data_IF_918402050079
#
_entry.id   IF_918402050079
#
_cell.length_a   1.000
_cell.length_b   1.000
_cell.length_c   1.000
_cell.angle_alpha   90.00
_cell.angle_beta   90.00
_cell.angle_gamma   90.00
#
_symmetry.space_group_name_H-M   'P 1'
#
loop_
_entity.id
_entity.type
_entity.pdbx_description
1 polymer ?
#
# COMPACT_ATOMS: atom_id res chain seq x y z
N UNK A 1 -28.66 -81.01 48.10
CA UNK A 1 -27.75 -80.30 47.17
C UNK A 1 -27.92 -79.33 46.52
N UNK A 2 -27.49 -77.96 47.11
CA UNK A 2 -27.52 -76.46 47.26
C UNK A 2 -26.65 -76.11 45.43
N UNK A 3 -27.42 -75.68 44.73
CA UNK A 3 -26.53 -74.63 43.49
C UNK A 3 -26.74 -73.17 43.55
N UNK A 4 -25.77 -72.31 44.33
CA UNK A 4 -25.17 -71.23 44.29
C UNK A 4 -25.51 -70.10 43.74
N UNK A 5 -26.90 -69.53 44.15
CA UNK A 5 -27.17 -67.89 43.48
C UNK A 5 -26.61 -66.57 43.87
N UNK A 6 -25.21 -66.79 43.26
CA UNK A 6 -24.94 -65.40 43.60
C UNK A 6 -24.19 -64.44 42.40
N UNK A 7 -24.16 -63.60 42.02
CA UNK A 7 -23.56 -62.31 40.60
C UNK A 7 -24.50 -62.14 39.96
N UNK A 8 -25.36 -61.38 39.82
CA UNK A 8 -25.70 -60.09 38.73
C UNK A 8 -26.06 -58.92 39.56
N UNK A 9 -25.21 -58.66 40.24
CA UNK A 9 -26.12 -56.87 40.09
C UNK A 9 -24.21 -55.98 40.91
N UNK A 10 -23.63 -55.63 39.48
CA UNK A 10 -22.58 -54.68 39.30
C UNK A 10 -22.64 -54.13 38.01
N UNK A 11 -23.07 -54.52 36.81
CA UNK A 11 -22.79 -54.05 35.18
C UNK A 11 -24.24 -52.59 34.76
N UNK A 12 -24.84 -52.36 35.87
CA UNK A 12 -25.69 -51.26 35.27
C UNK A 12 -25.55 -49.81 35.99
N UNK A 13 -24.67 -49.65 36.53
CA UNK A 13 -24.37 -47.86 37.45
C UNK A 13 -23.47 -47.35 36.73
N UNK A 14 -22.43 -48.44 35.79
CA UNK A 14 -21.21 -47.41 34.72
C UNK A 14 -21.84 -47.14 33.62
N UNK A 15 -22.64 -48.09 33.25
CA UNK A 15 -23.67 -47.14 31.33
C UNK A 15 -24.21 -46.21 31.48
N UNK A 16 -24.66 -45.27 32.83
CA UNK A 16 -25.55 -44.40 32.87
C UNK A 16 -24.67 -43.24 33.23
N UNK A 17 -23.90 -43.45 33.95
CA UNK A 17 -22.48 -42.03 34.05
C UNK A 17 -21.62 -41.76 32.82
N UNK A 18 -21.53 -42.44 32.07
CA UNK A 18 -21.08 -42.38 30.10
C UNK A 18 -22.18 -41.37 29.67
N UNK A 19 -23.58 -41.60 29.85
CA UNK A 19 -24.75 -40.95 28.88
C UNK A 19 -24.92 -39.74 29.27
N UNK A 20 -24.96 -39.86 30.53
CA UNK A 20 -24.75 -38.16 31.04
C UNK A 20 -23.41 -37.25 30.80
N UNK A 21 -22.65 -37.51 30.51
CA UNK A 21 -20.74 -36.80 30.03
C UNK A 21 -21.64 -36.52 28.43
N UNK A 22 -22.08 -36.74 27.75
CA UNK A 22 -22.31 -36.58 26.43
C UNK A 22 -23.56 -35.76 25.62
N UNK A 23 -24.34 -35.58 27.02
CA UNK A 23 -25.67 -34.50 26.27
C UNK A 23 -24.84 -33.00 27.26
N UNK A 24 -23.52 -32.22 27.44
CA UNK A 24 -23.48 -31.10 27.58
C UNK A 24 -24.42 -30.36 26.68
N UNK A 25 -25.55 -29.75 26.66
CA UNK A 25 -26.67 -29.33 25.25
C UNK A 25 -25.19 -27.96 24.85
N UNK A 26 -24.90 -27.77 23.97
CA UNK A 26 -24.32 -26.63 23.34
C UNK A 26 -25.29 -25.52 23.35
N UNK A 27 -25.44 -24.82 24.45
CA UNK A 27 -26.47 -23.68 24.70
C UNK A 27 -25.48 -23.00 23.55
N UNK A 28 -25.55 -22.18 22.17
CA UNK A 28 -24.90 -21.01 21.86
C UNK A 28 -24.65 -20.33 23.30
N UNK A 29 -23.30 -20.32 23.63
CA UNK A 29 -22.79 -18.85 24.29
C UNK A 29 -22.92 -17.52 23.14
N UNK A 30 -24.07 -17.38 23.22
CA UNK A 30 -24.37 -15.64 22.77
C UNK A 30 -23.15 -14.64 23.26
N UNK A 31 -22.13 -14.70 22.19
CA UNK A 31 -20.93 -13.94 23.06
C UNK A 31 -21.93 -12.17 22.71
N UNK A 32 -22.21 -12.20 23.23
CA UNK A 32 -22.69 -10.72 23.62
C UNK A 32 -21.41 -9.68 23.53
N UNK A 33 -21.31 -8.86 22.15
CA UNK A 33 -19.79 -8.78 22.20
C UNK A 33 -20.18 -7.48 23.31
N UNK A 34 -18.99 -7.08 24.28
CA UNK A 34 -19.25 -5.88 25.29
C UNK A 34 -19.44 -4.13 24.29
N UNK A 35 -20.01 -3.77 23.90
CA UNK A 35 -20.05 -2.89 23.42
C UNK A 35 -19.18 -1.40 24.00
N UNK A 36 -18.13 -1.22 23.34
CA UNK A 36 -16.94 -0.55 23.88
C UNK A 36 -17.47 0.92 25.14
N UNK A 37 -16.77 0.71 25.79
CA UNK A 37 -17.11 1.23 26.91
C UNK A 37 -17.08 2.95 26.13
N UNK A 38 -17.62 3.69 25.78
CA UNK A 38 -17.23 4.86 25.61
C UNK A 38 -16.15 5.61 25.46
N UNK A 39 -16.18 5.96 27.04
CA UNK A 39 -15.01 6.13 28.00
C UNK A 39 -14.23 5.80 27.44
N UNK A 40 -13.46 4.68 26.73
CA UNK A 40 -12.50 3.92 26.30
C UNK A 40 -12.02 4.64 25.05
N UNK A 41 -13.22 5.33 24.22
CA UNK A 41 -12.82 5.25 22.87
C UNK A 41 -12.40 6.97 23.24
N UNK A 42 -13.22 7.56 23.75
CA UNK A 42 -12.18 8.99 23.92
C UNK A 42 -10.70 8.57 24.33
N UNK A 43 -10.15 7.60 24.81
CA UNK A 43 -8.40 7.77 24.54
C UNK A 43 -7.55 7.84 23.63
N UNK A 44 -8.44 7.78 22.41
CA UNK A 44 -7.56 7.26 21.19
C UNK A 44 -7.65 8.78 20.42
N UNK A 45 -8.12 10.05 21.39
CA UNK A 45 -8.18 11.19 20.60
C UNK A 45 -7.48 11.99 21.92
N UNK A 46 -5.94 12.05 21.73
CA UNK A 46 -5.10 12.29 23.11
C UNK A 46 -5.11 14.10 22.92
N UNK A 47 -4.59 14.68 23.89
CA UNK A 47 -4.67 15.97 23.99
C UNK A 47 -3.79 16.58 23.16
N UNK A 48 -2.91 16.04 22.60
CA UNK A 48 -1.64 16.51 22.08
C UNK A 48 -1.25 15.22 20.99
N UNK A 49 -0.99 16.01 19.83
CA UNK A 49 -0.63 15.64 18.53
C UNK A 49 0.88 15.68 18.12
N UNK A 50 2.11 15.73 18.67
CA UNK A 50 2.99 15.85 18.29
C UNK A 50 2.66 17.44 18.48
N UNK A 51 3.01 18.41 17.50
CA UNK A 51 3.02 19.87 17.81
C UNK A 51 1.63 20.50 17.68
N UNK A 52 0.92 19.80 17.49
CA UNK A 52 -1.07 19.96 17.65
C UNK A 52 -1.49 20.22 19.34
N UNK A 53 -2.22 20.94 19.69
CA UNK A 53 -3.28 20.89 20.82
C UNK A 53 -4.39 20.73 20.37
N UNK A 54 -4.95 19.75 21.20
CA UNK A 54 -6.80 19.78 21.43
C UNK A 54 -7.10 21.39 21.69
N UNK A 55 -8.43 21.78 21.21
CA UNK A 55 -8.98 23.17 21.81
C UNK A 55 -10.19 22.88 22.48
N UNK A 56 -10.81 21.36 22.05
CA UNK A 56 -11.95 21.29 23.12
C UNK A 56 -11.53 20.09 23.58
N UNK A 57 -12.46 19.07 23.68
CA UNK A 57 -12.88 17.79 24.46
C UNK A 57 -13.07 17.03 23.31
N UNK A 58 -12.94 15.79 23.28
CA UNK A 58 -13.89 15.02 22.00
C UNK A 58 -14.98 14.59 22.51
N UNK A 59 -15.65 15.15 21.61
CA UNK A 59 -16.94 14.35 21.62
C UNK A 59 -17.72 13.63 20.79
N UNK A 60 -18.45 12.74 21.36
CA UNK A 60 -19.32 11.86 20.93
C UNK A 60 -19.84 12.36 19.31
N UNK A 61 -20.10 11.73 18.77
CA UNK A 61 -20.70 11.88 17.28
C UNK A 61 -21.91 10.85 17.50
N UNK A 62 -23.07 10.99 18.07
CA UNK A 62 -24.43 10.18 17.22
C UNK A 62 -24.74 10.45 16.07
N UNK A 63 -24.57 9.90 14.78
CA UNK A 63 -24.91 9.80 13.34
C UNK A 63 -25.77 8.83 13.59
N UNK A 64 -26.94 9.13 13.38
CA UNK A 64 -27.52 7.89 12.96
C UNK A 64 -27.94 7.81 11.24
N UNK A 65 -27.16 8.24 10.79
CA UNK A 65 -27.35 8.45 9.16
C UNK A 65 -26.04 7.47 8.92
N UNK A 66 -24.67 7.40 9.69
CA UNK A 66 -24.21 6.25 9.79
C UNK A 66 -24.41 5.07 9.47
N UNK A 67 -24.04 4.40 8.34
CA UNK A 67 -24.19 2.64 8.36
C UNK A 67 -24.09 1.69 9.85
N UNK A 68 -24.44 0.93 9.67
CA UNK A 68 -24.44 -0.39 11.04
C UNK A 68 -23.08 -0.46 11.69
N UNK A 69 -22.09 -0.37 10.97
CA UNK A 69 -20.60 -0.40 11.01
C UNK A 69 -20.15 -0.10 12.50
N UNK A 70 -20.31 0.96 12.54
CA UNK A 70 -19.98 1.29 14.01
C UNK A 70 -20.17 0.87 15.22
N UNK A 71 -18.98 0.76 16.34
CA UNK A 71 -18.97 0.80 17.18
C UNK A 71 -19.12 2.28 18.53
N UNK A 72 -18.09 3.25 17.65
CA UNK A 72 -18.46 4.38 17.82
C UNK A 72 -17.78 5.48 17.27
N UNK A 73 -18.03 7.14 17.17
CA UNK A 73 -17.67 7.97 16.58
C UNK A 73 -17.30 9.32 17.37
N UNK A 74 -16.30 9.59 17.13
CA UNK A 74 -15.58 10.51 18.13
C UNK A 74 -15.22 11.67 17.39
N UNK A 75 -15.11 12.78 17.82
CA UNK A 75 -14.40 14.18 16.90
C UNK A 75 -13.74 14.87 17.97
N UNK A 76 -12.79 15.51 17.59
CA UNK A 76 -11.89 16.42 18.71
C UNK A 76 -11.06 17.69 17.53
N UNK A 77 -11.55 18.97 17.73
CA UNK A 77 -10.46 20.03 17.35
C UNK A 77 -9.21 19.78 18.05
N UNK A 78 -8.12 20.47 16.88
CA UNK A 78 -7.08 20.00 16.90
C UNK A 78 -6.65 21.93 16.26
N UNK A 79 -5.21 22.53 17.12
CA UNK A 79 -4.71 23.75 16.09
C UNK A 79 -2.98 23.58 16.66
N UNK A 80 -2.56 23.67 15.63
CA UNK A 80 -1.28 24.18 15.51
C UNK A 80 -0.76 24.96 16.22
N UNK A 81 0.58 24.77 16.21
CA UNK A 81 1.27 26.39 16.67
C UNK A 81 0.79 27.72 16.02
N UNK A 82 0.70 27.90 15.07
CA UNK A 82 0.38 28.69 13.81
C UNK A 82 -0.89 29.43 14.35
N UNK A 83 -1.72 28.51 15.08
CA UNK A 83 -2.91 28.76 14.81
C UNK A 83 -4.33 28.14 14.18
N UNK A 84 -3.92 27.67 13.06
CA UNK A 84 -4.44 26.89 11.79
C UNK A 84 -5.40 25.78 12.89
N UNK A 85 -6.53 25.43 12.22
CA UNK A 85 -7.63 24.25 13.02
C UNK A 85 -7.70 23.58 12.22
N UNK A 86 -7.62 21.82 12.86
CA UNK A 86 -8.31 21.22 12.24
C UNK A 86 -9.03 20.38 13.11
N UNK A 87 -10.10 19.28 12.60
CA UNK A 87 -11.06 18.11 12.91
C UNK A 87 -10.57 16.88 12.65
N UNK A 88 -10.38 16.41 13.70
CA UNK A 88 -9.92 14.85 13.66
C UNK A 88 -11.17 14.62 13.93
N UNK A 89 -12.16 13.27 13.17
CA UNK A 89 -13.29 12.34 12.97
C UNK A 89 -12.47 10.88 13.15
N UNK A 90 -12.70 10.48 14.32
CA UNK A 90 -12.00 8.79 14.37
C UNK A 90 -13.84 7.69 14.46
N UNK A 91 -13.72 6.91 13.33
CA UNK A 91 -14.68 5.75 13.68
C UNK A 91 -14.44 4.72 14.28
N UNK A 92 -14.59 3.91 14.80
CA UNK A 92 -13.99 2.65 15.11
C UNK A 92 -15.30 1.09 14.83
N UNK A 93 -14.50 0.38 14.55
CA UNK A 93 -15.02 -0.92 13.57
C UNK A 93 -14.95 -2.21 14.58
N UNK A 94 -15.16 -2.95 14.15
CA UNK A 94 -15.08 -4.38 14.45
C UNK A 94 -13.91 -5.03 13.94
N UNK A 95 -13.55 -4.75 12.73
CA UNK A 95 -12.29 -5.50 12.21
C UNK A 95 -11.60 -4.64 11.10
N UNK A 96 -10.74 -4.79 10.70
CA UNK A 96 -9.75 -4.01 9.57
C UNK A 96 -10.82 -4.40 8.47
N UNK A 97 -11.61 -5.04 8.09
CA UNK A 97 -12.00 -4.95 6.41
C UNK A 97 -13.57 -4.10 6.52
N UNK A 98 -13.80 -3.84 7.53
CA UNK A 98 -15.00 -2.81 8.18
C UNK A 98 -14.59 -1.29 8.00
N UNK A 99 -13.05 -1.38 8.41
CA UNK A 99 -12.73 0.40 8.38
C UNK A 99 -11.93 0.27 7.05
N UNK A 100 -11.60 -0.69 6.24
CA UNK A 100 -11.46 -0.46 4.73
C UNK A 100 -12.24 -0.09 4.02
N UNK A 101 -13.86 -1.12 3.95
CA UNK A 101 -14.53 -0.85 3.66
C UNK A 101 -15.06 0.81 3.65
N UNK A 102 -15.61 1.02 5.22
CA UNK A 102 -15.75 2.26 5.24
C UNK A 102 -14.77 3.41 4.60
N UNK A 103 -13.23 3.54 4.45
CA UNK A 103 -12.53 4.23 3.13
C UNK A 103 -12.94 4.01 2.20
N UNK A 104 -13.04 3.04 1.93
CA UNK A 104 -13.39 3.18 -0.22
C UNK A 104 -14.54 3.49 -0.51
N UNK A 105 -15.85 3.06 0.82
CA UNK A 105 -16.73 4.08 0.18
C UNK A 105 -16.88 5.51 0.74
N UNK A 106 -15.98 5.85 1.53
CA UNK A 106 -15.95 7.44 1.17
C UNK A 106 -15.16 7.88 0.58
N UNK A 107 -13.95 6.79 -0.01
CA UNK A 107 -13.57 7.43 -1.30
C UNK A 107 -14.72 7.84 -2.16
N UNK A 108 -15.43 6.58 -2.40
CA UNK A 108 -16.67 6.50 -3.93
C UNK A 108 -17.48 8.16 -3.85
N UNK A 109 -17.82 8.19 -2.21
CA UNK A 109 -18.82 9.46 -2.61
C UNK A 109 -18.05 11.02 -2.51
N UNK A 110 -16.82 10.94 -1.99
CA UNK A 110 -16.24 12.59 -2.07
C UNK A 110 -15.19 12.52 -2.90
N UNK A 111 -14.83 11.82 -3.70
CA UNK A 111 -13.36 11.85 -4.99
C UNK A 111 -13.50 11.27 -5.61
N UNK A 112 -12.67 10.69 -6.72
CA UNK A 112 -12.28 9.84 -8.08
C UNK A 112 -10.33 9.80 -7.77
N UNK A 113 -10.02 10.72 -6.27
CA UNK A 113 -8.83 10.68 -5.77
C UNK A 113 -7.97 8.75 -5.94
N UNK A 114 -6.77 8.44 -6.54
CA UNK A 114 -6.44 6.84 -6.24
C UNK A 114 -6.18 6.81 -4.45
N UNK A 115 -6.50 5.65 -4.25
CA UNK A 115 -6.20 5.01 -3.13
C UNK A 115 -4.78 5.30 -2.93
N UNK A 116 -4.32 5.53 -2.13
CA UNK A 116 -2.55 5.39 -1.70
C UNK A 116 -2.66 4.12 -0.72
N UNK A 117 -1.51 3.39 -0.99
CA UNK A 117 -1.02 2.24 0.04
C UNK A 117 0.07 2.20 0.99
N UNK A 118 0.25 1.96 2.31
CA UNK A 118 0.97 2.64 2.75
C UNK A 118 2.03 4.38 2.75
N UNK A 119 0.71 5.49 2.43
CA UNK A 119 1.43 6.74 2.63
C UNK A 119 1.27 7.29 3.82
N UNK A 120 -0.54 7.24 4.72
CA UNK A 120 -0.76 7.32 5.96
C UNK A 120 -1.75 5.77 6.49
N UNK A 121 -1.33 5.87 7.47
CA UNK A 121 -1.74 4.56 7.96
C UNK A 121 -1.58 3.32 6.99
N UNK A 122 -2.93 2.64 7.12
CA UNK A 122 -2.46 0.99 5.84
C UNK A 122 -2.72 1.76 4.53
N UNK A 123 -3.98 2.77 4.40
CA UNK A 123 -4.18 2.96 3.20
C UNK A 123 -4.79 4.43 3.45
N UNK A 124 -5.09 5.45 2.69
CA UNK A 124 -5.32 6.98 2.47
C UNK A 124 -5.88 7.21 1.35
N UNK A 125 -6.53 8.25 1.18
CA UNK A 125 -6.68 9.59 -0.17
C UNK A 125 -6.67 10.83 0.74
N UNK A 126 -6.48 11.62 -0.33
CA UNK A 126 -6.61 12.95 0.26
C UNK A 126 -7.57 13.83 -0.96
N UNK A 127 -7.85 14.91 -0.39
CA UNK A 127 -9.00 15.72 -1.18
C UNK A 127 -8.53 17.21 -0.79
N UNK A 128 -8.94 18.16 -1.40
CA UNK A 128 -8.44 19.48 -1.20
C UNK A 128 -8.74 19.74 0.42
N UNK A 129 -9.07 19.43 1.11
CA UNK A 129 -9.69 19.95 2.68
C UNK A 129 -9.60 18.52 3.52
N UNK A 130 -9.46 17.69 3.21
CA UNK A 130 -9.63 16.65 4.41
C UNK A 130 -8.65 15.54 3.88
N UNK A 131 -8.05 14.47 4.95
CA UNK A 131 -7.22 13.44 4.25
C UNK A 131 -8.69 12.34 5.03
N UNK A 132 -8.36 11.36 4.30
CA UNK A 132 -8.86 9.84 4.90
C UNK A 132 -8.09 8.84 5.03
N UNK A 133 -8.18 7.70 6.48
CA UNK A 133 -7.24 7.01 6.48
C UNK A 133 -7.43 5.98 7.29
N UNK A 134 -7.29 4.74 6.71
CA UNK A 134 -7.91 3.45 7.62
C UNK A 134 -6.44 3.10 8.33
N UNK A 135 -6.27 2.58 9.93
CA UNK A 135 -5.27 1.74 10.41
C UNK A 135 -5.80 1.07 11.41
N UNK A 136 -5.89 -0.06 11.34
CA UNK A 136 -6.15 -1.01 12.18
C UNK A 136 -8.12 -1.12 12.16
N UNK A 137 -8.55 -1.31 12.88
CA UNK A 137 -10.03 -1.23 13.36
C UNK A 137 -10.62 -0.11 13.13
N UNK A 138 -9.92 0.85 12.70
CA UNK A 138 -9.75 2.64 12.85
C UNK A 138 -9.97 3.20 11.65
N UNK A 139 -10.86 4.02 10.88
CA UNK A 139 -11.09 4.81 10.37
C UNK A 139 -11.33 6.47 10.79
N UNK A 140 -10.17 6.87 9.88
CA UNK A 140 -10.30 8.60 10.27
C UNK A 140 -10.31 9.46 9.10
N UNK A 141 -11.10 10.23 9.55
CA UNK A 141 -11.01 11.71 8.74
C UNK A 141 -10.18 12.70 9.40
N UNK A 142 -9.16 13.62 8.76
CA UNK A 142 -8.73 14.76 9.48
C UNK A 142 -9.18 16.07 8.47
N UNK A 143 -9.73 16.70 8.80
CA UNK A 143 -10.52 17.95 8.20
C UNK A 143 -9.45 18.97 8.31
N UNK A 144 -10.43 20.36 7.43
CA UNK A 144 -9.36 21.16 7.68
C UNK A 144 -10.55 22.50 8.24
N UNK A 145 -10.15 23.47 9.36
CA UNK A 145 -11.10 24.18 9.93
C UNK A 145 -10.47 25.67 9.37
N UNK A 146 -10.75 26.62 8.54
CA UNK A 146 -10.73 27.73 8.10
C UNK A 146 -9.42 28.18 8.07
N UNK A 147 -9.37 28.18 6.39
CA UNK A 147 -7.67 28.33 5.61
C UNK A 147 -6.75 27.62 6.36
N UNK A 148 -6.53 26.48 6.72
CA UNK A 148 -4.87 25.44 7.39
C UNK A 148 -4.67 25.39 6.05
N UNK A 149 -3.07 24.67 6.15
CA UNK A 149 -2.41 24.41 4.82
C UNK A 149 -2.35 23.10 5.21
N UNK A 150 -2.40 22.62 3.82
CA UNK A 150 -2.23 20.99 3.35
C UNK A 150 -1.09 20.46 4.09
N UNK A 151 -0.04 20.72 4.64
CA UNK A 151 1.32 20.21 4.83
C UNK A 151 0.72 20.14 6.39
N UNK A 152 0.39 21.00 6.93
CA UNK A 152 0.35 20.81 8.20
C UNK A 152 -0.78 19.78 8.39
N UNK A 153 -1.88 19.34 7.89
CA UNK A 153 -3.11 18.71 7.55
C UNK A 153 -2.66 17.49 7.60
N UNK A 154 -1.16 17.23 6.31
CA UNK A 154 -1.02 15.45 6.36
C UNK A 154 -0.24 15.47 7.46
N UNK A 155 0.80 16.19 8.54
CA UNK A 155 1.52 16.37 9.07
C UNK A 155 0.52 16.04 10.18
N UNK A 156 -0.18 16.52 10.71
CA UNK A 156 -1.24 15.62 11.76
C UNK A 156 -1.66 14.44 11.48
N UNK A 157 -2.11 14.12 10.64
CA UNK A 157 -2.38 13.05 9.90
C UNK A 157 -1.43 12.31 10.18
N UNK A 158 -0.08 11.62 9.70
CA UNK A 158 1.05 11.07 9.88
C UNK A 158 1.06 10.62 11.41
N UNK A 159 1.38 12.07 12.15
CA UNK A 159 1.13 11.86 13.25
C UNK A 159 0.53 10.99 14.04
N UNK A 160 -0.68 11.22 13.73
CA UNK A 160 -1.63 10.74 14.32
C UNK A 160 -2.43 9.08 14.20
N UNK A 161 -1.71 8.57 12.69
CA UNK A 161 -1.74 7.30 12.09
C UNK A 161 -0.82 6.47 13.05
N UNK A 162 0.64 7.46 13.87
CA UNK A 162 1.25 6.34 14.48
C UNK A 162 0.92 6.48 15.91
N UNK A 163 -0.22 7.06 16.23
CA UNK A 163 -1.26 6.39 17.67
C UNK A 163 -1.77 5.34 17.76
N UNK A 164 -2.78 5.02 16.42
CA UNK A 164 -2.99 3.70 16.17
C UNK A 164 -2.42 2.92 16.11
N UNK A 165 -3.13 1.91 16.88
CA UNK A 165 -2.81 0.44 16.57
C UNK A 165 -2.89 -0.27 14.93
N UNK A 166 -1.82 -0.84 14.64
CA UNK A 166 -1.77 -1.24 13.29
C UNK A 166 -2.66 -2.68 13.25
N UNK A 167 -3.09 -3.20 13.85
CA UNK A 167 -4.47 -4.15 13.93
C UNK A 167 -3.48 -5.05 12.88
N UNK A 168 -4.10 -5.91 11.74
CA UNK A 168 -3.25 -6.44 11.09
C UNK A 168 -2.39 -5.99 10.02
N UNK A 169 -2.52 -4.66 9.83
CA UNK A 169 -1.90 -4.01 9.24
C UNK A 169 -1.82 -4.02 7.46
N UNK A 170 -2.95 -4.69 7.24
CA UNK A 170 -3.16 -5.28 5.75
C UNK A 170 -4.05 -5.08 5.15
N UNK A 171 -4.52 -4.63 3.74
CA UNK A 171 -5.54 -4.49 2.92
C UNK A 171 -6.56 -5.73 2.81
N UNK A 172 -7.69 -5.97 2.90
CA UNK A 172 -8.49 -7.44 2.88
C UNK A 172 -7.78 -8.14 1.84
N UNK A 173 -7.51 -9.49 1.78
CA UNK A 173 -7.42 -10.49 1.31
C UNK A 173 -7.85 -10.18 -0.31
N UNK A 174 -9.15 -10.48 0.05
CA UNK A 174 -10.34 -10.10 -1.13
C UNK A 174 -9.92 -9.50 -1.94
N UNK A 175 -9.33 -7.91 -1.53
CA UNK A 175 -9.12 -6.93 -3.03
C UNK A 175 -7.50 -7.71 -3.67
N UNK A 176 -6.58 -8.22 -2.89
CA UNK A 176 -5.52 -8.53 -3.78
C UNK A 176 -5.90 -10.04 -4.84
N UNK A 177 -7.35 -10.75 -5.02
CA UNK A 177 -7.92 -11.61 -5.94
C UNK A 177 -8.42 -10.58 -6.99
N UNK A 178 -8.14 -9.54 -7.17
CA UNK A 178 -8.62 -9.12 -8.71
C UNK A 178 -7.41 -8.89 -9.48
N UNK A 179 -7.67 -8.74 -10.70
CA UNK A 179 -7.09 -8.82 -11.91
C UNK A 179 -6.19 -7.33 -12.21
N UNK A 180 -5.40 -7.49 -12.02
CA UNK A 180 -3.85 -6.61 -11.43
C UNK A 180 -4.08 -5.69 -10.69
N UNK A 181 -4.55 -6.31 -9.24
CA UNK A 181 -4.96 -5.85 -7.97
C UNK A 181 -4.30 -4.75 -7.55
N UNK A 182 -2.98 -4.02 -7.77
CA UNK A 182 -2.29 -3.47 -7.31
C UNK A 182 -2.83 -1.61 -8.12
N UNK A 183 -2.72 -1.59 -9.22
CA UNK A 183 -3.75 -0.83 -9.89
C UNK A 183 -5.14 -0.80 -9.50
N UNK A 184 -5.80 -1.91 -9.63
CA UNK A 184 -7.72 -2.03 -8.93
C UNK A 184 -8.08 -1.74 -7.60
N UNK A 185 -6.97 -1.71 -6.82
CA UNK A 185 -7.38 -1.46 -5.51
C UNK A 185 -7.37 0.20 -5.10
N UNK A 186 -6.97 0.78 -6.03
CA UNK A 186 -6.49 1.92 -6.24
C UNK A 186 -7.96 3.08 -6.58
N UNK A 187 -8.79 2.00 -7.01
CA UNK A 187 -10.19 2.74 -7.63
C UNK A 187 -11.30 1.41 -7.33
N UNK A 188 -11.07 0.79 -6.59
CA UNK A 188 -11.91 -0.62 -5.91
C UNK A 188 -13.10 -0.27 -5.14
N UNK A 189 -14.08 -0.54 -4.58
CA UNK A 189 -14.78 -0.34 -3.22
C UNK A 189 -14.99 -1.63 -2.74
N UNK A 190 -14.89 -1.89 -1.61
CA UNK A 190 -14.92 -3.16 -0.53
C UNK A 190 -15.80 -2.75 0.39
N UNK A 191 -17.03 -3.90 0.50
CA UNK A 191 -17.82 -3.66 1.10
C UNK A 191 -18.07 -4.98 2.29
N UNK A 192 -18.88 -4.97 3.43
CA UNK A 192 -19.40 -5.64 4.25
C UNK A 192 -20.51 -5.62 4.34
N UNK A 193 -21.46 -5.12 3.75
CA UNK A 193 -23.02 -5.00 3.52
C UNK A 193 -23.60 -5.59 2.17
N UNK A 194 -24.55 -5.55 2.33
CA UNK A 194 -25.45 -5.46 0.72
C UNK A 194 -25.44 -4.29 0.52
N UNK A 195 -26.45 -3.45 1.25
CA UNK A 195 -26.18 -1.83 1.22
C UNK A 195 -25.22 -1.20 0.17
N UNK A 196 -24.39 -1.40 0.89
CA UNK A 196 -23.13 -0.90 0.34
C UNK A 196 -22.62 -1.74 -0.89
N UNK A 197 -22.76 -2.84 -1.57
CA UNK A 197 -22.53 -3.78 -2.45
C UNK A 197 -23.48 -3.01 -3.61
N UNK A 198 -24.97 -3.02 -3.22
CA UNK A 198 -25.75 -2.67 -4.20
C UNK A 198 -25.25 -1.55 -4.79
N UNK A 199 -24.73 -0.50 -3.78
CA UNK A 199 -24.64 1.16 -3.65
C UNK A 199 -23.35 1.16 -5.27
N UNK A 200 -22.27 0.44 -4.77
CA UNK A 200 -21.07 0.20 -4.80
C UNK A 200 -20.94 0.06 -6.36
N UNK A 201 -22.08 -1.08 -7.22
CA UNK A 201 -22.18 -1.32 -8.39
C UNK A 201 -22.75 -0.29 -9.62
N UNK A 202 -24.03 0.34 -8.69
CA UNK A 202 -24.41 1.65 -9.05
C UNK A 202 -24.21 2.38 -9.40
N UNK A 203 -23.03 3.25 -8.63
CA UNK A 203 -21.83 4.55 -8.37
C UNK A 203 -21.04 4.12 -8.98
N UNK A 204 -20.63 3.09 -9.68
CA UNK A 204 -19.50 2.90 -10.45
C UNK A 204 -19.46 2.55 -11.86
N UNK A 205 -20.63 2.91 -12.31
CA UNK A 205 -20.87 3.20 -13.77
C UNK A 205 -20.73 4.17 -13.96
N UNK A 206 -20.04 4.85 -14.67
CA UNK A 206 -19.54 6.51 -15.21
C UNK A 206 -20.07 7.21 -14.60
N UNK A 207 -19.94 7.61 -13.18
CA UNK A 207 -20.01 8.92 -12.92
C UNK A 207 -19.11 9.62 -13.77
N UNK A 208 -19.09 11.20 -14.20
CA UNK A 208 -18.11 11.51 -14.97
C UNK A 208 -17.93 12.39 -13.74
N UNK A 209 -16.86 11.79 -13.23
CA UNK A 209 -15.96 12.53 -12.12
C UNK A 209 -15.26 13.85 -12.41
N UNK A 210 -16.37 15.18 -11.55
CA UNK A 210 -15.94 16.10 -12.18
C UNK A 210 -17.04 16.99 -12.74
N UNK A 211 -17.91 16.61 -12.63
CA UNK A 211 -19.28 17.52 -13.16
C UNK A 211 -20.03 18.11 -12.44
N UNK A 212 -19.13 19.81 -12.76
CA UNK A 212 -20.19 21.18 -12.53
C UNK A 212 -21.38 20.70 -12.13
N UNK A 213 -21.79 20.56 -11.36
CA UNK A 213 -23.23 20.21 -10.73
C UNK A 213 -24.26 20.79 -11.52
N UNK A 214 -24.28 21.66 -12.21
CA UNK A 214 -24.55 23.06 -12.58
C UNK A 214 -24.51 22.29 -14.44
N UNK A 215 -24.20 22.05 -14.85
CA UNK A 215 -24.12 22.21 -16.22
C UNK A 215 -24.33 20.94 -17.45
N UNK A 216 -24.50 19.57 -16.95
CA UNK A 216 -24.96 18.37 -17.36
C UNK A 216 -26.13 17.40 -17.12
N UNK A 217 -26.94 18.28 -16.29
CA UNK A 217 -28.49 17.98 -15.53
C UNK A 217 -29.37 17.46 -16.73
N UNK A 218 -28.93 17.37 -18.05
CA UNK A 218 -29.93 17.19 -19.23
C UNK A 218 -30.05 15.60 -19.64
N UNK A 219 -29.02 14.77 -19.57
CA UNK A 219 -29.46 13.47 -19.83
C UNK A 219 -29.86 12.76 -18.16
N UNK A 220 -30.94 12.25 -17.83
CA UNK A 220 -31.17 11.49 -16.73
C UNK A 220 -30.33 10.10 -16.82
N UNK A 221 -29.05 9.56 -16.33
CA UNK A 221 -28.61 8.47 -16.38
C UNK A 221 -29.61 8.16 -15.26
N UNK A 222 -30.49 6.91 -15.60
CA UNK A 222 -31.09 6.25 -14.49
C UNK A 222 -30.45 4.96 -14.23
N UNK A 223 -29.50 4.85 -13.34
CA UNK A 223 -28.44 3.63 -13.12
C UNK A 223 -29.86 2.40 -12.95
N UNK A 224 -29.54 1.67 -13.44
CA UNK A 224 -30.36 0.37 -13.52
C UNK A 224 -30.00 -0.72 -12.64
N UNK A 225 -30.81 -0.83 -11.14
CA UNK A 225 -30.71 -2.08 -10.00
C UNK A 225 -30.48 -2.98 -10.42
N UNK A 226 -28.97 -3.65 -10.25
CA UNK A 226 -28.62 -5.28 -10.70
C UNK A 226 -29.28 -6.03 -9.54
N UNK A 227 -30.81 -6.50 -9.95
CA UNK A 227 -31.86 -7.36 -9.44
C UNK A 227 -31.45 -8.42 -8.89
N UNK A 228 -30.19 -8.77 -9.51
CA UNK A 228 -29.56 -10.52 -8.88
C UNK A 228 -28.88 -10.16 -7.85
N UNK A 229 -28.08 -8.85 -7.32
CA UNK A 229 -27.43 -9.17 -6.18
C UNK A 229 -28.28 -9.09 -4.96
N UNK A 230 -29.48 -8.74 -4.93
CA UNK A 230 -30.68 -9.17 -4.04
C UNK A 230 -30.68 -10.17 -4.06
N UNK A 231 -30.37 -11.54 -4.39
CA UNK A 231 -30.18 -12.93 -3.89
C UNK A 231 -29.36 -13.02 -3.44
N UNK A 232 -28.25 -12.55 -2.94
CA UNK A 232 -26.97 -12.44 -2.06
C UNK A 232 -27.15 -12.57 -0.35
N UNK A 233 -27.02 -13.24 0.51
CA UNK A 233 -27.22 -13.34 1.37
C UNK A 233 -25.88 -12.44 2.22
N UNK A 234 -25.84 -11.54 2.68
CA UNK A 234 -24.54 -11.11 3.72
C UNK A 234 -24.23 -11.77 5.31
N UNK A 235 -25.01 -12.65 5.87
CA UNK A 235 -25.03 -13.64 7.21
C UNK A 235 -23.62 -14.11 6.89
N UNK A 236 -23.16 -14.11 8.22
CA UNK A 236 -21.86 -15.17 8.16
C UNK A 236 -20.59 -14.31 7.96
N UNK A 237 -20.43 -13.08 8.04
CA UNK A 237 -19.50 -12.52 7.51
C UNK A 237 -18.81 -12.49 5.54
N UNK A 238 -19.69 -12.62 4.64
CA UNK A 238 -19.86 -11.77 3.82
C UNK A 238 -19.29 -11.03 3.21
N UNK A 239 -18.61 -10.80 2.38
CA UNK A 239 -17.70 -9.45 1.91
C UNK A 239 -17.35 -9.44 0.52
N UNK A 240 -17.33 -8.23 0.15
CA UNK A 240 -17.19 -8.15 -2.03
C UNK A 240 -16.27 -6.98 -2.15
N UNK A 241 -15.77 -7.09 -3.00
CA UNK A 241 -15.54 -6.13 -3.92
C UNK A 241 -15.68 -5.69 -4.91
N UNK A 242 -15.87 -4.84 -5.19
CA UNK A 242 -16.41 -3.73 -6.68
C UNK A 242 -15.46 -3.20 -7.34
N UNK A 243 -14.73 -3.71 -8.84
CA UNK A 243 -13.87 -2.71 -9.41
C UNK A 243 -14.08 -2.54 -11.26
N UNK A 244 -14.00 -1.56 -11.72
CA UNK A 244 -13.88 -1.32 -13.09
C UNK A 244 -12.67 -1.71 -13.79
N UNK A 245 -13.05 -2.70 -15.19
CA UNK A 245 -11.97 -2.87 -16.00
C UNK A 245 -12.47 -2.54 -17.56
N UNK A 246 -12.42 -0.95 -17.57
CA UNK A 246 -12.82 -0.98 -18.66
C UNK A 246 -14.79 -0.35 -18.61
N UNK A 247 -15.58 -0.44 -19.99
CA UNK A 247 -16.54 -1.06 -19.61
C UNK A 247 -17.22 -1.85 -18.48
N UNK A 248 -16.35 -3.06 -17.88
CA UNK A 248 -16.89 -4.01 -17.37
C UNK A 248 -17.00 -3.69 -15.84
N UNK A 249 -17.62 -4.03 -14.82
CA UNK A 249 -17.51 -3.84 -13.84
C UNK A 249 -17.42 -5.53 -13.25
N UNK A 250 -16.32 -5.69 -12.89
CA UNK A 250 -15.88 -7.07 -12.09
C UNK A 250 -16.58 -6.78 -10.64
N UNK A 251 -17.37 -8.18 -10.08
CA UNK A 251 -17.84 -8.01 -8.70
C UNK A 251 -17.35 -9.53 -7.83
N UNK A 252 -16.82 -9.35 -6.87
CA UNK A 252 -16.04 -10.69 -6.32
C UNK A 252 -16.77 -10.72 -5.19
N UNK A 253 -17.66 -11.81 -4.76
CA UNK A 253 -18.21 -11.78 -3.40
C UNK A 253 -17.82 -13.22 -2.46
N UNK A 254 -16.69 -12.86 -1.55
CA UNK A 254 -16.48 -13.96 -0.56
C UNK A 254 -17.26 -14.70 0.40
N UNK A 255 -17.94 -15.62 0.36
CA UNK A 255 -18.26 -16.62 1.47
C UNK A 255 -17.27 -17.03 2.48
N UNK A 256 -17.53 -16.95 4.13
CA UNK A 256 -16.76 -17.66 4.94
C UNK A 256 -16.90 -18.87 4.84
N UNK A 257 -17.55 -19.55 4.20
CA UNK A 257 -17.86 -20.49 4.68
C UNK A 257 -17.91 -21.66 3.34
N UNK A 258 -17.71 -22.67 2.88
CA UNK A 258 -18.23 -23.39 1.62
C UNK A 258 -19.65 -23.80 1.50
N UNK A 259 -20.38 -23.61 2.11
CA UNK A 259 -21.92 -24.09 2.55
C UNK A 259 -22.73 -22.95 2.73
N UNK A 260 -22.00 -21.77 2.75
CA UNK A 260 -22.73 -20.10 2.50
C UNK A 260 -22.50 -20.10 1.15
N UNK A 261 -21.70 -20.49 0.34
CA UNK A 261 -21.40 -20.37 -1.22
C UNK A 261 -22.26 -20.75 -2.05
N UNK A 262 -22.48 -22.61 -1.91
CA UNK A 262 -23.16 -23.32 -2.04
C UNK A 262 -24.60 -23.26 -2.00
N UNK A 263 -25.37 -22.53 -0.78
CA UNK A 263 -26.56 -22.19 -0.89
C UNK A 263 -26.80 -20.74 -1.51
N UNK A 264 -25.46 -19.58 -1.39
CA UNK A 264 -25.87 -18.70 -2.59
C UNK A 264 -26.01 -18.64 -3.70
N UNK A 265 -25.23 -20.19 -4.34
CA UNK A 265 -25.02 -20.36 -5.63
C UNK A 265 -26.17 -20.70 -6.36
N UNK A 266 -27.01 -21.29 -5.69
CA UNK A 266 -28.05 -21.57 -5.81
C UNK A 266 -29.21 -20.67 -6.07
N UNK A 267 -29.12 -19.59 -5.04
CA UNK A 267 -30.34 -18.42 -4.81
C UNK A 267 -29.93 -17.71 -6.24
N UNK A 268 -28.82 -17.10 -6.94
CA UNK A 268 -27.90 -16.73 -7.56
C UNK A 268 -28.14 -17.21 -9.09
N UNK A 269 -28.17 -18.49 -9.04
CA UNK A 269 -28.69 -19.09 -10.09
C UNK A 269 -29.85 -19.03 -10.82
N UNK A 270 -30.75 -19.35 -9.63
CA UNK A 270 -32.39 -19.22 -9.47
C UNK A 270 -32.53 -17.85 -10.25
N UNK A 271 -32.48 -16.84 -9.63
CA UNK A 271 -32.58 -15.18 -9.69
C UNK A 271 -31.92 -14.86 -11.24
N UNK A 272 -30.99 -15.57 -11.72
CA UNK A 272 -30.61 -15.19 -13.52
C UNK A 272 -31.17 -16.01 -14.06
N UNK A 273 -31.33 -17.10 -13.86
CA UNK A 273 -32.85 -17.58 -14.72
C UNK A 273 -33.93 -17.00 -14.60
N UNK A 274 -34.98 -16.66 -14.01
CA UNK A 274 -35.41 -15.85 -13.80
C UNK A 274 -35.70 -14.11 -14.08
N UNK A 275 -35.26 -13.89 -13.69
CA UNK A 275 -34.36 -12.32 -14.48
C UNK A 275 -34.56 -12.45 -16.07
N UNK A 276 -33.70 -13.98 -16.55
CA UNK A 276 -33.81 -14.00 -17.67
C UNK A 276 -34.99 -13.75 -18.53
N UNK A 277 -35.83 -15.11 -17.94
CA UNK A 277 -36.99 -15.52 -18.08
C UNK A 277 -38.13 -14.22 -18.00
N UNK A 278 -37.62 -13.12 -17.39
CA UNK A 278 -38.73 -11.64 -17.37
C UNK A 278 -38.53 -10.57 -18.60
N UNK A 279 -37.25 -10.81 -19.33
CA UNK A 279 -36.51 -9.82 -19.80
C UNK A 279 -35.67 -8.92 -19.11
N UNK A 280 -35.49 -9.46 -18.01
CA UNK A 280 -34.63 -7.92 -17.09
C UNK A 280 -33.09 -8.06 -17.21
N UNK A 281 -32.18 -7.42 -16.74
CA UNK A 281 -30.95 -7.13 -16.67
C UNK A 281 -30.34 -8.29 -15.94
N UNK A 282 -29.37 -9.05 -16.63
CA UNK A 282 -28.83 -9.85 -15.98
C UNK A 282 -27.21 -9.77 -16.33
N UNK A 283 -26.36 -10.56 -15.42
CA UNK A 283 -24.85 -10.44 -15.87
C UNK A 283 -24.29 -10.93 -16.79
N UNK A 284 -23.08 -10.18 -17.78
CA UNK A 284 -22.64 -10.52 -18.82
C UNK A 284 -22.05 -12.00 -18.38
N UNK A 285 -21.49 -12.07 -17.34
CA UNK A 285 -21.02 -13.47 -17.18
C UNK A 285 -21.45 -13.92 -15.25
N UNK A 286 -21.63 -15.12 -14.86
CA UNK A 286 -21.32 -15.49 -13.55
C UNK A 286 -20.83 -16.69 -12.98
N UNK A 287 -19.94 -16.91 -12.13
CA UNK A 287 -19.20 -17.71 -11.94
C UNK A 287 -19.12 -18.36 -10.21
N UNK A 288 -19.27 -18.87 -10.04
CA UNK A 288 -18.87 -19.65 -8.69
C UNK A 288 -17.36 -20.35 -8.93
N UNK A 289 -16.17 -19.82 -8.07
CA UNK A 289 -14.82 -20.15 -7.75
C UNK A 289 -14.68 -20.51 -6.65
N UNK A 290 -14.42 -22.05 -6.21
CA UNK A 290 -14.64 -21.84 -4.56
C UNK A 290 -15.15 -21.49 -3.67
N UNK A 291 -14.96 -20.74 -2.90
CA UNK A 291 -16.08 -19.69 -2.13
C UNK A 291 -16.19 -18.36 -2.58
N UNK A 292 -16.25 -17.87 -3.53
CA UNK A 292 -16.05 -17.38 -4.42
C UNK A 292 -17.82 -16.91 -5.57
N UNK A 293 -18.52 -15.82 -5.38
CA UNK A 293 -19.36 -15.74 -6.70
C UNK A 293 -18.88 -14.35 -7.22
N UNK A 294 -18.38 -14.79 -8.55
CA UNK A 294 -18.24 -13.36 -9.36
C UNK A 294 -19.36 -13.26 -10.38
N UNK A 295 -19.25 -11.79 -10.75
CA UNK A 295 -19.90 -11.43 -11.23
C UNK A 295 -19.09 -10.40 -12.54
N UNK A 296 -19.77 -10.30 -13.66
CA UNK A 296 -19.38 -9.02 -14.53
C UNK A 296 -20.30 -8.98 -14.78
N UNK A 297 -20.83 -7.28 -14.86
CA UNK A 297 -21.67 -6.30 -15.35
C UNK A 297 -20.98 -5.86 -16.40
N UNK A 298 -21.91 -5.44 -17.40
CA UNK A 298 -21.15 -4.30 -18.26
C UNK A 298 -20.15 -5.04 -19.43
N UNK A 299 -20.49 -6.35 -19.11
CA UNK A 299 -19.57 -6.78 -20.75
C UNK A 299 -19.62 -6.02 -21.79
N UNK A 300 -19.21 -6.27 -22.76
CA UNK A 300 -19.34 -6.21 -24.27
C UNK A 300 -19.57 -7.21 -24.63
N UNK A 301 -19.07 -8.65 -24.27
CA UNK A 301 -19.96 -9.69 -24.86
C UNK A 301 -19.63 -10.82 -23.23
N UNK A 302 -19.93 -12.27 -23.79
CA UNK A 302 -19.71 -13.05 -22.91
C UNK A 302 -18.42 -13.57 -22.57
N UNK A 303 -17.85 -13.73 -23.86
CA UNK A 303 -16.44 -14.17 -23.96
C UNK A 303 -15.15 -13.21 -23.21
N UNK A 304 -15.06 -11.71 -23.73
CA UNK A 304 -14.67 -11.02 -22.87
C UNK A 304 -15.12 -11.10 -21.12
N UNK A 305 -16.40 -11.23 -20.75
CA UNK A 305 -16.94 -11.27 -19.66
C UNK A 305 -15.94 -12.91 -18.41
N UNK A 306 -16.31 -13.53 -19.72
CA UNK A 306 -15.52 -14.69 -19.12
C UNK A 306 -13.84 -14.68 -18.71
N UNK A 307 -13.40 -14.23 -20.18
CA UNK A 307 -11.85 -13.93 -20.14
C UNK A 307 -11.83 -12.94 -18.58
N UNK A 308 -12.37 -12.18 -18.15
CA UNK A 308 -12.07 -10.92 -16.77
C UNK A 308 -12.32 -12.51 -15.87
N UNK A 309 -13.42 -13.44 -15.80
CA UNK A 309 -13.73 -13.56 -14.45
C UNK A 309 -12.46 -14.99 -14.35
N UNK A 310 -12.05 -15.24 -15.35
CA UNK A 310 -10.46 -16.33 -15.68
C UNK A 310 -9.56 -15.70 -15.06
N UNK A 311 -9.20 -14.72 -14.87
CA UNK A 311 -8.24 -14.46 -14.13
C UNK A 311 -8.44 -13.88 -12.61
N UNK A 312 -9.26 -13.78 -12.06
CA UNK A 312 -10.04 -14.15 -10.87
C UNK A 312 -9.31 -15.55 -10.17
N UNK A 313 -8.09 -15.29 -9.38
CA UNK A 313 -7.59 -16.66 -8.83
C UNK A 313 -8.25 -16.79 -7.08
N UNK A 314 -8.74 -17.37 -7.23
CA UNK A 314 -9.12 -18.17 -5.48
C UNK A 314 -7.79 -18.56 -5.36
N UNK A 315 -6.62 -18.13 -4.48
CA UNK A 315 -5.83 -18.84 -3.39
C UNK A 315 -6.26 -19.34 -2.25
N UNK A 316 -6.57 -20.50 -1.94
CA UNK A 316 -6.96 -20.82 -0.76
C UNK A 316 -5.71 -20.44 0.65
N UNK A 317 -6.14 -19.48 1.26
CA UNK A 317 -5.31 -19.05 2.35
C UNK A 317 -5.28 -20.29 3.46
N UNK A 318 -4.64 -21.11 3.13
CA UNK A 318 -4.26 -21.83 4.31
C UNK A 318 -4.08 -21.77 5.61
N UNK A 319 -4.88 -21.60 6.45
CA UNK A 319 -4.60 -20.70 8.10
C UNK A 319 -4.28 -22.15 8.30
N UNK A 320 -3.24 -21.89 8.99
CA UNK A 320 -2.64 -23.37 9.85
C UNK A 320 -3.62 -23.05 11.29
N UNK A 321 -4.20 -24.16 12.04
CA UNK A 321 -4.83 -23.68 13.38
C UNK A 321 -3.82 -24.05 14.44
N UNK A 322 -1.94 -24.24 14.32
CA UNK A 322 -1.09 -24.08 15.08
C UNK A 322 -0.20 -23.56 14.15
N UNK A 323 0.86 -23.44 14.66
CA UNK A 323 2.61 -22.95 14.28
C UNK A 323 2.68 -23.51 12.28
N UNK A 324 2.58 -22.59 11.81
CA UNK A 324 2.23 -22.60 10.25
C UNK A 324 3.47 -23.29 9.50
N UNK A 325 4.09 -24.71 9.43
CA UNK A 325 5.48 -25.06 9.09
C UNK A 325 5.68 -24.78 7.93
N UNK A 326 5.27 -23.79 7.27
CA UNK A 326 6.01 -22.74 6.05
C UNK A 326 6.00 -21.50 7.03
N UNK A 327 6.04 -21.19 8.10
CA UNK A 327 5.87 -19.65 7.95
C UNK A 327 7.66 -19.23 8.02
N UNK A 328 8.23 -20.15 8.22
CA UNK A 328 9.97 -19.43 8.20
C UNK A 328 10.27 -19.96 6.34
N UNK A 329 9.69 -20.66 5.84
CA UNK A 329 9.67 -20.49 4.10
C UNK A 329 9.10 -18.94 3.43
N UNK A 330 8.39 -18.48 3.87
CA UNK A 330 7.68 -17.45 3.44
C UNK A 330 8.16 -16.17 3.83
N UNK A 331 8.73 -16.25 5.41
CA UNK A 331 9.64 -15.10 5.61
C UNK A 331 11.11 -14.93 5.03
N UNK A 332 11.78 -16.46 4.83
CA UNK A 332 12.46 -16.67 3.86
C UNK A 332 12.63 -15.63 2.57
N UNK A 333 11.38 -16.15 2.04
CA UNK A 333 11.11 -15.08 0.39
C UNK A 333 10.70 -13.81 0.36
N UNK A 334 10.20 -13.45 1.62
CA UNK A 334 9.71 -12.31 1.58
C UNK A 334 11.08 -11.45 2.13
N UNK A 335 11.92 -12.29 2.52
CA UNK A 335 13.14 -11.28 3.10
C UNK A 335 14.16 -11.17 1.76
N UNK A 336 13.61 -12.53 1.16
CA UNK A 336 14.68 -12.51 -0.05
C UNK A 336 14.25 -11.77 -1.49
N UNK A 337 12.76 -11.51 -1.67
CA UNK A 337 12.86 -10.69 -1.96
C UNK A 337 12.95 -9.24 -2.24
N UNK A 338 12.38 -8.77 -0.77
CA UNK A 338 12.61 -7.44 -0.59
C UNK A 338 14.05 -6.96 0.13
N UNK A 339 14.94 -8.32 0.55
CA UNK A 339 16.30 -7.67 0.81
C UNK A 339 17.28 -7.72 -0.82
N UNK A 340 16.72 -8.64 -1.69
CA UNK A 340 17.15 -8.10 -2.98
C UNK A 340 16.98 -7.01 -3.66
N UNK A 341 16.19 -6.50 -3.87
CA UNK A 341 15.49 -5.70 -4.35
C UNK A 341 16.34 -4.21 -3.68
N UNK A 342 16.38 -4.22 -2.44
CA UNK A 342 17.14 -3.22 -1.26
C UNK A 342 18.93 -3.07 -2.05
N UNK A 343 19.19 -4.23 -1.56
CA UNK A 343 20.25 -4.64 -2.01
C UNK A 343 20.65 -4.44 -3.45
N UNK A 344 19.65 -4.55 -5.13
CA UNK A 344 20.08 -4.00 -5.64
C UNK A 344 19.93 -2.37 -6.50
N UNK A 345 19.33 -1.96 -5.69
CA UNK A 345 18.92 -0.77 -5.28
C UNK A 345 20.37 0.20 -5.22
N UNK A 346 20.88 -0.35 -3.72
CA UNK A 346 21.82 0.08 -2.97
C UNK A 346 23.44 -0.27 -3.51
N UNK A 347 23.47 -1.53 -4.41
CA UNK A 347 24.55 -2.06 -5.36
C UNK A 347 24.58 -1.05 -6.72
N UNK A 348 23.17 -0.71 -7.59
CA UNK A 348 22.87 0.55 -8.35
C UNK A 348 24.00 1.70 -7.58
N UNK A 349 22.87 2.38 -6.90
CA UNK A 349 23.63 3.44 -6.58
C UNK A 349 24.80 3.67 -6.05
N UNK A 350 25.53 3.37 -5.56
CA UNK A 350 26.67 2.89 -5.37
C UNK A 350 27.81 2.55 -6.09
N UNK A 351 27.26 1.76 -7.04
CA UNK A 351 28.35 1.77 -8.11
C UNK A 351 28.46 2.93 -9.10
N UNK A 352 27.32 3.18 -9.19
CA UNK A 352 27.06 4.59 -10.30
C UNK A 352 27.58 5.59 -9.98
N UNK A 353 27.59 5.91 -8.15
CA UNK A 353 28.50 7.19 -7.87
C UNK A 353 29.94 6.83 -7.76
N UNK A 354 30.21 5.60 -7.82
CA UNK A 354 31.69 5.39 -7.83
C UNK A 354 31.84 5.61 -8.95
N UNK A 355 31.50 4.93 -10.44
CA UNK A 355 31.42 5.42 -12.03
C UNK A 355 31.80 7.15 -11.76
N UNK A 356 30.82 8.12 -11.11
CA UNK A 356 30.45 9.61 -11.28
C UNK A 356 31.78 10.07 -11.09
N UNK A 357 32.25 9.49 -9.76
CA UNK A 357 33.61 10.13 -8.72
C UNK A 357 35.00 9.93 -9.76
N UNK A 358 34.95 8.46 -10.27
CA UNK A 358 36.04 8.47 -11.44
C UNK A 358 36.21 9.20 -12.67
N UNK A 359 34.89 8.68 -13.30
CA UNK A 359 34.52 9.97 -14.54
C UNK A 359 34.91 11.44 -14.21
N UNK A 360 34.36 12.29 -12.93
CA UNK A 360 34.80 13.58 -12.75
C UNK A 360 35.95 13.63 -12.53
N UNK A 361 37.02 12.59 -11.56
CA UNK A 361 38.64 12.88 -10.57
C UNK A 361 39.21 12.65 -12.17
N UNK A 362 38.72 11.49 -13.75
CA UNK A 362 39.84 11.25 -14.40
C UNK A 362 39.44 12.95 -15.62
N UNK A 363 38.52 13.62 -15.49
CA UNK A 363 38.12 14.66 -16.59
C UNK A 363 39.03 15.79 -15.98
N UNK A 364 38.91 15.85 -14.44
CA UNK A 364 40.01 17.01 -13.82
C UNK A 364 40.99 17.21 -13.77
N UNK A 365 42.12 16.24 -13.68
CA UNK A 365 42.74 15.73 -13.85
C UNK A 365 43.79 15.67 -14.94
N UNK A 366 42.93 15.30 -16.45
CA UNK A 366 43.50 15.57 -17.02
C UNK A 366 43.48 16.91 -17.79
N UNK A 367 42.65 17.89 -17.31
CA UNK A 367 42.39 19.29 -17.19
C UNK A 367 44.03 19.79 -16.91
N UNK A 368 43.86 19.33 -15.30
CA UNK A 368 44.83 19.73 -14.91
C UNK A 368 46.13 19.45 -15.32
N UNK A 369 46.31 18.32 -15.75
CA UNK A 369 47.82 17.82 -16.49
C UNK A 369 47.96 18.03 -18.02
N UNK A 370 46.71 18.59 -18.50
CA UNK A 370 47.17 19.66 -20.17
C UNK A 370 47.47 20.83 -19.71
N UNK A 371 47.13 21.80 -19.14
CA UNK A 371 46.89 22.63 -18.12
C UNK A 371 48.80 23.27 -17.70
N UNK A 372 48.81 22.10 -16.67
CA UNK A 372 50.71 22.15 -16.72
C UNK A 372 51.31 21.58 -17.54
N UNK A 373 50.97 20.96 -18.77
CA UNK A 373 52.07 20.60 -19.79
C UNK A 373 51.65 21.88 -20.44
N UNK A 374 50.98 22.88 -20.63
CA UNK A 374 50.88 23.60 -21.66
C UNK A 374 51.64 24.68 -21.21
N UNK A 375 51.84 25.00 -19.18
CA UNK A 375 52.80 25.72 -18.97
C UNK A 375 54.39 25.78 -19.11
N UNK A 376 54.76 24.45 -19.23
CA UNK A 376 55.90 23.92 -19.22
C UNK A 376 56.57 24.21 -20.51
N UNK A 377 55.31 23.86 -21.35
CA UNK A 377 55.87 23.83 -22.81
C UNK A 377 56.26 25.31 -23.50
N UNK A 378 55.21 26.25 -22.97
CA UNK A 378 55.31 27.71 -22.98
C UNK A 378 56.78 27.93 -22.13
N UNK A 379 57.31 27.53 -21.31
CA UNK A 379 58.69 27.67 -20.73
C UNK A 379 59.86 27.69 -21.71
N UNK A 380 59.79 26.25 -22.76
CA UNK A 380 60.31 25.60 -23.66
C UNK A 380 59.91 26.09 -25.17
N UNK A 381 59.93 27.52 -25.19
CA UNK A 381 59.65 28.04 -26.37
C UNK A 381 61.02 27.46 -27.42
N UNK A 382 60.73 27.28 -28.66
CA UNK A 382 61.44 27.10 -29.96
C UNK A 382 61.98 28.26 -30.43
N UNK A 383 61.86 29.43 -29.71
CA UNK A 383 62.87 30.43 -29.89
C UNK A 383 63.81 30.44 -29.09
N UNK A 384 64.87 29.29 -29.05
CA UNK A 384 65.90 28.75 -28.72
C UNK A 384 66.79 30.47 -27.51
N UNK A 385 65.65 29.66 -26.59
CA UNK A 385 66.23 29.83 -25.31
C UNK A 385 67.20 28.85 -24.78
N UNK A 386 68.13 28.97 -25.26
CA UNK A 386 70.03 28.34 -25.19
C UNK A 386 69.77 28.46 -23.78
N UNK A 387 69.49 27.41 -22.71
CA UNK A 387 70.57 27.77 -21.58
C UNK A 387 71.81 27.75 -21.67
N UNK A 388 72.05 29.10 -21.86
CA UNK A 388 73.70 29.29 -21.66
C UNK A 388 74.45 28.73 -20.36
N UNK A 389 74.27 27.65 -20.17
CA UNK A 389 76.29 27.08 -19.46
C UNK A 389 76.89 28.22 -19.21
N UNK A 390 76.27 29.12 -18.11
CA UNK A 390 77.07 29.94 -17.79
C UNK A 390 78.61 29.89 -17.26
N UNK A 391 79.56 29.62 -17.96
CA UNK A 391 80.79 29.34 -17.77
C UNK A 391 81.78 30.14 -17.28
N UNK A 392 81.24 31.23 -17.24
CA UNK A 392 81.66 32.63 -16.45
C UNK A 392 82.10 32.59 -14.47
N UNK A 393 81.49 31.32 -14.28
CA UNK A 393 81.65 31.06 -12.95
C UNK A 393 82.93 29.90 -12.89
N UNK A 394 83.23 29.18 -14.22
CA UNK A 394 84.34 28.17 -14.27
C UNK A 394 85.20 29.23 -14.63
N UNK A 395 85.37 29.74 -15.54
CA UNK A 395 86.69 30.87 -15.78
C UNK A 395 87.17 31.60 -14.54
N UNK A 396 87.96 31.11 -13.60
CA UNK A 396 89.04 31.62 -13.08
C UNK A 396 89.49 33.11 -13.32
N UNK A 397 89.94 33.85 -12.36
CA UNK A 397 90.36 35.41 -12.63
C UNK A 397 91.48 34.81 -13.62
N UNK A 398 91.21 35.93 -15.19
CA UNK A 398 92.36 35.87 -15.81
C UNK A 398 93.55 36.74 -15.38
N UNK A 399 94.40 35.95 -14.88
CA UNK A 399 95.58 36.50 -14.63
C UNK A 399 96.13 37.55 -15.46
N UNK A 400 95.85 38.62 -15.79
CA UNK A 400 96.55 39.49 -16.46
C UNK A 400 98.10 40.20 -16.45
N UNK A 401 98.89 39.48 -15.84
CA UNK A 401 100.37 39.30 -15.68
C UNK A 401 100.97 38.70 -16.45
N UNK A 402 101.15 37.82 -18.43
CA UNK A 402 102.15 37.50 -18.23
C UNK A 402 101.93 37.54 -20.24
N UNK A 403 102.31 39.06 -20.50
CA UNK A 403 102.63 39.32 -21.99
C UNK A 403 104.02 39.27 -21.99
N UNK A 404 104.46 38.30 -23.18
CA UNK A 404 105.72 38.15 -23.61
C UNK A 404 106.73 37.34 -23.08
N UNK A 405 107.26 36.45 -23.40
CA UNK A 405 108.59 35.38 -23.63
C UNK A 405 108.63 35.40 -25.33
N UNK A 406 109.30 35.80 -26.11
CA UNK A 406 109.39 35.74 -27.49
C UNK A 406 109.96 34.37 -27.24
N UNK A 407 109.63 34.02 -29.01
CA UNK A 407 109.48 32.57 -29.20
C UNK A 407 110.90 32.25 -30.01
N UNK A 408 111.13 30.99 -30.10
CA UNK A 408 112.09 30.12 -31.64
C UNK A 408 111.34 28.74 -31.42
N UNK A 409 111.09 28.42 -32.55
CA UNK A 409 112.10 27.55 -33.87
C UNK A 409 111.40 25.75 -32.93
N UNK A 410 110.05 25.15 -34.18
CA UNK A 410 110.72 25.37 -35.18
C UNK A 410 109.66 23.85 -35.50
N UNK A 411 109.63 23.68 -36.93
CA UNK A 411 109.73 21.99 -37.37
C UNK A 411 108.65 21.16 -36.83
N UNK A 412 107.66 20.40 -37.55
CA UNK A 412 108.15 20.00 -39.35
C UNK A 412 106.76 19.03 -39.67
N UNK A 413 106.44 19.43 -40.86
CA UNK A 413 106.35 18.24 -41.41
C UNK A 413 105.48 17.13 -41.03
N UNK A 414 104.03 16.68 -41.12
CA UNK A 414 103.38 15.61 -42.52
C UNK A 414 103.06 14.60 -41.74
N UNK A 415 102.07 13.82 -42.19
CA UNK A 415 101.33 13.70 -43.61
C UNK A 415 100.97 11.78 -43.41
N UNK A 416 99.37 12.02 -44.29
CA UNK A 416 99.17 10.48 -44.53
C UNK A 416 98.66 9.25 -43.40
N UNK A 417 97.99 8.88 -42.88
CA UNK A 417 96.97 8.13 -44.03
C UNK A 417 95.76 7.73 -44.38
#
# INVERSE_FOLDING_TARGET
MPLKRKATAKRLTVTLAIIAGVLCPIWPRVITANTPDPQSQLKLLPDQIGSFKATAPAIGVMDNTVPQLFRGHIQRTYASETGSRYEVSLASTESDSQAFAMLTHAKMIVTSAPLRLNDIGTASFTTSQSIFFFKGTTFVEVGEIEKASLDDLKTLAHQFAQTLDAGEGEIPVLVKHLPDWQTAAQHSVYCVSLGCLQEAVHLSGDRPIGLDINKEASRPFVPQPQPVLGALDFEGGTEAVVANYGQSQLVIVEFTTPQFSVDNDSRIWTKIAELKGQGQPTPSAYRRVGNYSVFVFNGPDEKTANALVDQVKYEKVVQWLGDDPHLYERLQKYLTQTSAGVLAAVLKSSGLSLLLCLAAGALIGTMLFRHRRAQRAALYSDAGGSIRLNLDELTGPANRHRLLKSGSSSDQTSSNS
#
